data_IF_173654945960
#
_entry.id   IF_173654945960
#
_cell.length_a   1.000
_cell.length_b   1.000
_cell.length_c   1.000
_cell.angle_alpha   90.00
_cell.angle_beta   90.00
_cell.angle_gamma   90.00
#
_symmetry.space_group_name_H-M   'P 1'
#
loop_
_entity.id
_entity.type
_entity.pdbx_description
1 polymer ?
#
# COMPACT_ATOMS: atom_id res chain seq x y z
N UNK A 1 -11.21 -18.60 16.80
CA UNK A 1 -10.25 -18.52 18.07
C UNK A 1 -9.43 -17.02 18.08
N UNK A 2 -9.35 -15.96 18.47
CA UNK A 2 -8.30 -15.05 18.52
C UNK A 2 -6.71 -15.68 18.87
N UNK A 3 -5.60 -15.42 17.82
CA UNK A 3 -4.60 -16.07 18.39
C UNK A 3 -3.83 -14.90 19.66
N UNK A 4 -3.73 -15.14 20.29
CA UNK A 4 -2.86 -13.92 21.78
C UNK A 4 -1.78 -13.59 21.75
N UNK A 5 -1.16 -14.80 20.89
CA UNK A 5 0.62 -14.76 20.65
C UNK A 5 0.91 -13.83 19.00
N UNK A 6 -0.24 -14.30 18.27
CA UNK A 6 0.21 -13.52 16.86
C UNK A 6 -0.33 -12.09 17.23
N UNK A 7 -1.00 -11.87 17.95
CA UNK A 7 -1.59 -9.61 18.72
C UNK A 7 -0.20 -9.77 19.34
N UNK A 8 0.26 -10.27 19.83
CA UNK A 8 1.32 -9.88 21.15
C UNK A 8 2.36 -9.46 20.39
N UNK A 9 2.77 -10.59 19.83
CA UNK A 9 4.25 -10.28 18.54
C UNK A 9 3.28 -8.97 17.53
N UNK A 10 2.32 -8.97 16.78
CA UNK A 10 2.28 -7.52 16.16
C UNK A 10 2.79 -6.58 16.83
N UNK A 11 2.16 -6.48 18.01
CA UNK A 11 2.38 -4.97 18.77
C UNK A 11 3.59 -4.82 18.51
N UNK A 12 4.59 -5.81 19.34
CA UNK A 12 5.82 -6.08 19.47
C UNK A 12 6.70 -5.51 18.46
N UNK A 13 6.23 -5.64 17.15
CA UNK A 13 7.17 -5.53 15.75
C UNK A 13 6.66 -4.43 15.66
N UNK A 14 5.33 -3.83 15.31
CA UNK A 14 4.98 -2.59 15.74
C UNK A 14 6.06 -1.37 15.91
N UNK A 15 5.89 -1.39 17.58
CA UNK A 15 6.61 -1.13 18.07
C UNK A 15 7.88 -0.76 17.83
N UNK A 16 8.99 -1.91 17.15
CA UNK A 16 10.22 -1.73 17.42
C UNK A 16 10.41 -1.31 16.29
N UNK A 17 9.75 -0.90 15.21
CA UNK A 17 9.89 0.13 13.63
C UNK A 17 9.25 1.19 14.14
N UNK A 18 8.47 1.60 14.93
CA UNK A 18 8.63 3.32 15.32
C UNK A 18 9.62 3.61 15.81
N UNK A 19 10.45 2.77 17.02
CA UNK A 19 11.44 3.15 17.17
C UNK A 19 12.60 3.15 16.46
N UNK A 20 12.82 2.35 15.58
CA UNK A 20 13.78 2.10 14.39
C UNK A 20 13.22 3.41 13.28
N UNK A 21 12.09 3.57 13.57
CA UNK A 21 11.88 4.81 12.22
C UNK A 21 12.76 5.88 13.07
N UNK A 22 11.79 6.56 14.09
CA UNK A 22 13.16 7.23 14.99
C UNK A 22 14.20 7.29 15.10
N UNK A 23 14.79 6.48 15.23
CA UNK A 23 16.51 5.88 15.33
C UNK A 23 17.10 6.63 13.93
N UNK A 24 15.97 6.40 12.98
CA UNK A 24 16.46 6.64 11.74
C UNK A 24 16.79 8.12 11.51
N UNK A 25 15.50 8.59 11.69
CA UNK A 25 15.48 9.85 11.74
C UNK A 25 16.72 10.95 12.44
N UNK A 26 16.74 10.24 13.53
CA UNK A 26 17.31 11.04 14.61
C UNK A 26 18.62 10.83 14.30
N UNK A 27 19.45 9.98 13.64
CA UNK A 27 20.65 9.71 13.34
C UNK A 27 20.96 10.22 12.01
N UNK A 28 20.28 10.37 11.09
CA UNK A 28 20.64 10.98 9.87
C UNK A 28 20.13 12.22 10.09
N UNK A 29 19.77 12.92 11.07
CA UNK A 29 19.44 14.32 10.89
C UNK A 29 20.62 15.41 10.45
N UNK A 30 20.88 16.50 9.84
CA UNK A 30 21.93 17.67 9.63
C UNK A 30 21.57 17.93 11.40
N UNK A 31 23.56 18.57 11.75
CA UNK A 31 23.42 18.65 13.48
C UNK A 31 22.88 20.17 13.19
N UNK A 32 22.69 20.79 12.60
CA UNK A 32 22.15 22.27 12.17
C UNK A 32 20.35 22.36 12.69
N UNK A 33 20.17 21.28 12.19
CA UNK A 33 18.60 20.65 12.51
C UNK A 33 18.11 20.01 13.55
N UNK A 34 18.79 20.39 14.75
CA UNK A 34 18.58 19.80 16.29
C UNK A 34 17.56 20.62 16.55
N UNK A 35 16.34 19.29 16.68
CA UNK A 35 14.90 19.98 17.34
C UNK A 35 14.47 21.66 16.74
N UNK A 36 14.51 21.50 15.23
CA UNK A 36 13.80 22.38 14.35
C UNK A 36 13.08 21.68 13.77
N UNK A 37 12.27 21.87 13.03
CA UNK A 37 11.21 21.03 11.79
C UNK A 37 10.57 20.13 12.11
N UNK A 38 9.93 19.71 13.62
CA UNK A 38 9.17 18.97 13.86
C UNK A 38 8.24 18.29 12.72
N UNK A 39 7.13 19.05 12.21
CA UNK A 39 5.93 18.45 11.54
C UNK A 39 6.99 17.60 10.55
N UNK A 40 7.76 17.94 9.25
CA UNK A 40 8.09 16.99 8.72
C UNK A 40 8.86 15.41 9.03
N UNK A 41 9.45 16.18 10.40
CA UNK A 41 10.13 14.41 10.74
C UNK A 41 8.53 13.64 11.42
N UNK A 42 7.58 13.78 12.28
CA UNK A 42 6.17 13.48 12.13
C UNK A 42 6.33 12.39 11.25
N UNK A 43 5.88 13.11 10.14
CA UNK A 43 5.44 12.82 9.10
C UNK A 43 6.46 11.74 8.22
N UNK A 44 8.09 11.64 8.31
CA UNK A 44 8.63 11.07 7.90
C UNK A 44 8.53 9.75 8.78
N UNK A 45 8.59 9.72 10.02
CA UNK A 45 8.46 8.26 10.88
C UNK A 45 7.17 7.73 10.61
N UNK A 46 6.09 8.88 10.26
CA UNK A 46 4.77 7.47 9.78
C UNK A 46 4.74 7.26 9.13
N UNK A 47 5.31 7.61 7.84
CA UNK A 47 5.77 7.00 6.67
C UNK A 47 6.03 5.80 6.20
N UNK A 48 7.51 6.23 7.29
CA UNK A 48 8.44 4.76 7.30
C UNK A 48 7.48 3.84 8.09
N UNK A 49 6.99 4.13 9.07
CA UNK A 49 6.45 2.79 9.95
C UNK A 49 5.70 2.16 9.18
N UNK A 50 4.56 2.86 8.19
CA UNK A 50 3.59 2.77 7.29
C UNK A 50 4.03 1.48 6.20
N UNK A 51 5.29 2.25 5.77
CA UNK A 51 5.64 1.17 4.95
C UNK A 51 6.42 0.00 5.16
N UNK A 52 7.05 0.35 6.08
CA UNK A 52 7.11 -1.40 6.98
C UNK A 52 6.25 -2.06 7.60
N UNK A 53 5.33 -1.33 7.62
CA UNK A 53 4.06 -2.16 8.20
C UNK A 53 3.34 -2.95 7.10
N UNK A 54 3.46 -1.91 5.52
CA UNK A 54 2.75 -3.11 4.59
C UNK A 54 3.61 -4.45 3.86
N UNK A 55 5.15 -4.18 4.38
CA UNK A 55 5.41 -5.53 4.21
C UNK A 55 5.54 -6.84 5.44
N UNK A 56 5.31 -6.05 6.60
CA UNK A 56 4.97 -7.40 7.48
C UNK A 56 3.10 -7.73 7.81
N UNK A 57 2.13 -7.17 7.04
CA UNK A 57 1.15 -7.55 6.79
C UNK A 57 1.06 -9.07 5.68
N UNK A 58 1.62 -9.51 5.02
CA UNK A 58 1.83 -9.97 4.47
C UNK A 58 1.81 -11.57 5.56
N UNK A 59 3.11 -11.72 6.39
CA UNK A 59 3.72 -12.51 6.89
C UNK A 59 2.75 -13.04 8.06
N UNK A 60 1.82 -11.83 8.71
CA UNK A 60 0.61 -11.34 9.69
C UNK A 60 -0.36 -12.10 8.78
N UNK A 61 -0.57 -12.36 7.91
CA UNK A 61 -1.83 -12.51 6.90
C UNK A 61 -1.87 -14.21 6.70
N UNK A 62 -0.46 -14.76 6.49
CA UNK A 62 0.06 -16.55 6.22
C UNK A 62 -0.30 -17.38 7.57
N UNK A 63 0.23 -16.16 8.58
CA UNK A 63 -0.01 -16.57 10.04
C UNK A 63 -1.72 -16.37 10.74
N UNK A 64 -2.20 -15.52 10.58
CA UNK A 64 -3.66 -15.52 10.77
C UNK A 64 -4.08 -16.51 10.06
N UNK A 65 -4.02 -17.15 8.95
CA UNK A 65 -4.67 -18.13 8.36
C UNK A 65 -4.47 -19.55 8.52
N UNK A 66 -2.97 -19.62 8.95
CA UNK A 66 -3.23 -20.78 9.44
C UNK A 66 -2.74 -22.35 8.78
N UNK A 67 -2.91 -21.79 7.50
CA UNK A 67 -2.31 -22.76 6.58
C UNK A 67 -3.41 -23.58 6.10
N UNK A 68 -5.33 -22.96 6.52
CA UNK A 68 -6.17 -22.96 6.07
C UNK A 68 -6.54 -21.57 4.99
N UNK A 69 -7.12 -22.39 3.75
CA UNK A 69 -7.48 -21.85 2.46
C UNK A 69 -8.90 -21.12 3.11
N UNK A 70 -9.67 -20.98 4.10
CA UNK A 70 -10.54 -20.10 4.68
C UNK A 70 -9.70 -19.62 6.03
N UNK A 71 -10.10 -18.14 6.36
CA UNK A 71 -9.61 -17.54 7.49
C UNK A 71 -10.14 -18.04 8.62
N UNK A 72 -8.84 -19.03 9.23
CA UNK A 72 -9.13 -19.50 10.13
C UNK A 72 -9.03 -18.92 11.80
N UNK A 73 -8.30 -17.87 11.53
CA UNK A 73 -7.91 -16.78 12.57
C UNK A 73 -9.12 -15.35 12.90
N UNK A 74 -9.14 -15.10 13.96
CA UNK A 74 -9.69 -14.16 14.21
C UNK A 74 -9.47 -11.93 13.55
N UNK A 75 -9.00 -12.18 13.12
CA UNK A 75 -8.09 -10.57 12.40
C UNK A 75 -8.73 -10.43 11.41
N UNK A 76 -9.22 -9.23 11.66
CA UNK A 76 -9.88 -8.87 10.16
C UNK A 76 -8.96 -8.38 9.06
N UNK A 77 -8.27 -9.70 8.47
CA UNK A 77 -6.98 -9.30 7.10
C UNK A 77 -7.32 -8.42 6.16
N UNK A 78 -8.95 -8.16 5.91
CA UNK A 78 -8.94 -7.63 4.71
C UNK A 78 -9.08 -5.90 4.71
N UNK A 79 -10.11 -5.54 6.24
CA UNK A 79 -9.83 -4.43 6.53
C UNK A 79 -8.40 -4.03 6.72
N UNK A 80 -7.41 -4.42 7.47
CA UNK A 80 -6.56 -3.91 7.73
C UNK A 80 -5.28 -3.73 6.70
N UNK A 81 -5.37 -4.33 5.55
CA UNK A 81 -4.73 -4.69 4.62
C UNK A 81 -5.26 -2.50 3.46
N UNK A 82 -6.74 -2.68 3.24
CA UNK A 82 -6.81 -1.84 2.72
C UNK A 82 -7.01 -0.80 3.48
N UNK A 83 -7.10 -0.36 4.89
CA UNK A 83 -6.72 0.56 5.32
C UNK A 83 -5.06 0.97 5.57
N UNK A 84 -4.38 0.54 5.57
CA UNK A 84 -2.82 0.62 5.60
C UNK A 84 -2.79 1.19 3.94
N UNK A 85 -3.20 -0.33 2.88
CA UNK A 85 -2.80 0.76 1.69
C UNK A 85 -3.33 2.06 0.91
N UNK A 86 -4.57 2.62 1.62
CA UNK A 86 -5.07 3.88 1.95
C UNK A 86 -4.49 4.92 2.50
N UNK A 87 -3.59 4.55 3.51
CA UNK A 87 -3.08 5.12 4.01
C UNK A 87 -2.09 5.57 3.56
N UNK A 88 -1.26 4.68 2.94
CA UNK A 88 -0.21 5.04 2.13
C UNK A 88 0.07 5.66 0.71
N UNK A 89 -1.34 5.70 0.27
CA UNK A 89 -1.89 6.60 -0.75
C UNK A 89 -2.05 7.94 -0.47
N UNK A 90 -2.40 8.01 0.56
CA UNK A 90 -2.38 9.64 1.31
C UNK A 90 -1.24 9.97 1.92
N UNK A 91 -0.73 9.19 2.34
CA UNK A 91 0.98 9.88 2.78
C UNK A 91 1.57 10.09 1.17
N UNK A 92 1.60 9.24 0.74
CA UNK A 92 2.59 9.53 -0.40
C UNK A 92 2.48 10.22 -1.55
N UNK A 93 1.07 10.59 -2.01
CA UNK A 93 0.66 11.53 -2.57
C UNK A 93 0.24 12.71 -2.64
N UNK A 94 -0.36 12.90 -0.89
CA UNK A 94 -1.17 13.72 -0.41
C UNK A 94 -0.12 14.54 0.38
N UNK A 95 0.19 13.68 1.71
CA UNK A 95 1.17 14.51 3.05
C UNK A 95 2.27 14.75 2.51
N UNK A 96 3.02 14.06 1.74
CA UNK A 96 4.60 14.35 1.98
C UNK A 96 4.88 15.23 0.99
N UNK A 97 4.15 15.12 -0.28
CA UNK A 97 4.45 16.90 -1.04
C UNK A 97 3.42 17.67 -0.50
N UNK A 98 2.33 17.71 0.23
CA UNK A 98 2.11 18.89 1.18
C UNK A 98 3.11 19.71 2.14
N UNK A 99 3.37 18.34 2.81
CA UNK A 99 4.89 19.05 3.71
C UNK A 99 5.88 19.66 2.88
N UNK A 100 6.45 18.87 1.75
CA UNK A 100 7.30 19.81 1.17
C UNK A 100 6.98 21.06 0.74
N UNK A 101 6.06 20.98 0.01
CA UNK A 101 5.26 22.54 -0.51
C UNK A 101 5.40 23.42 0.86
N UNK A 102 5.06 23.30 1.76
CA UNK A 102 4.57 23.77 3.40
C UNK A 102 5.92 24.33 3.42
N UNK A 103 6.78 23.34 3.40
CA UNK A 103 8.12 24.05 3.54
C UNK A 103 9.05 24.76 2.96
N UNK A 104 8.66 24.63 1.95
CA UNK A 104 9.06 26.05 0.71
C UNK A 104 8.61 27.41 0.55
N UNK A 105 6.90 26.84 1.12
CA UNK A 105 6.31 28.27 1.59
C UNK A 105 7.11 28.83 2.75
N UNK A 106 7.70 28.49 3.57
CA UNK A 106 8.86 28.55 4.93
C UNK A 106 9.90 29.49 4.05
N UNK A 107 10.89 28.64 3.79
CA UNK A 107 12.37 29.24 3.01
C UNK A 107 12.06 30.65 2.05
N UNK A 108 11.06 30.45 1.10
CA UNK A 108 10.67 31.47 0.13
C UNK A 108 10.16 33.08 1.18
N UNK A 109 10.11 33.02 2.47
CA UNK A 109 9.29 33.86 3.16
C UNK A 109 10.53 34.80 3.95
N UNK A 110 11.15 33.74 4.65
CA UNK A 110 12.81 34.43 5.25
C UNK A 110 13.47 35.02 4.12
N UNK A 111 13.62 34.88 2.81
CA UNK A 111 14.67 35.42 1.70
C UNK A 111 13.65 36.72 1.42
N UNK A 112 12.44 36.97 1.58
CA UNK A 112 11.89 38.29 0.95
C UNK A 112 10.94 39.26 1.75
N UNK A 113 12.02 39.02 3.52
CA UNK A 113 11.57 39.88 4.97
C UNK A 113 10.25 40.11 5.17
N UNK A 114 9.24 39.49 4.39
CA UNK A 114 7.94 39.87 4.77
C UNK A 114 6.96 39.10 5.67
N UNK A 115 7.17 39.44 6.89
CA UNK A 115 6.55 38.76 8.25
C UNK A 115 4.78 38.50 7.85
N UNK A 116 4.40 37.93 6.97
CA UNK A 116 3.39 37.80 7.23
C UNK A 116 2.76 36.43 7.49
N UNK A 117 1.80 36.33 8.52
CA UNK A 117 0.87 35.25 9.41
C UNK A 117 1.19 33.72 8.64
N UNK A 118 0.79 32.42 9.67
CA UNK A 118 0.82 31.09 9.16
C UNK A 118 -0.08 31.20 8.29
N UNK A 119 -1.42 31.65 8.18
CA UNK A 119 -2.28 31.10 7.35
C UNK A 119 -1.68 31.53 5.67
N UNK A 120 -0.43 32.42 5.04
CA UNK A 120 -0.11 32.65 3.82
C UNK A 120 0.47 31.04 3.90
N UNK A 121 1.23 30.28 4.57
CA UNK A 121 2.23 28.96 4.45
C UNK A 121 1.17 27.62 3.66
N UNK A 122 -0.02 27.91 4.61
CA UNK A 122 -0.63 27.00 4.15
C UNK A 122 -1.56 26.94 3.06
N UNK A 123 -1.77 28.29 3.08
CA UNK A 123 -2.57 28.62 1.48
C UNK A 123 -1.49 28.17 -0.10
N UNK A 124 -0.26 28.24 0.19
CA UNK A 124 1.05 28.26 -0.81
C UNK A 124 0.81 26.81 -0.94
N UNK A 125 1.26 25.96 0.38
CA UNK A 125 1.17 24.73 -0.06
C UNK A 125 0.04 23.97 -0.40
N UNK A 126 -1.68 24.44 -0.31
CA UNK A 126 -2.79 24.16 -0.86
C UNK A 126 -2.78 24.31 -2.35
N UNK A 127 -1.95 25.95 -2.74
CA UNK A 127 -2.56 26.14 -4.44
C UNK A 127 -1.42 25.16 -4.78
N UNK A 128 -0.27 24.56 -4.54
CA UNK A 128 0.98 23.69 -5.32
C UNK A 128 0.14 22.29 -4.81
N UNK A 129 -0.18 21.93 -3.98
CA UNK A 129 -0.39 20.71 -3.89
C UNK A 129 -1.64 19.89 -4.85
N UNK A 130 -2.60 20.81 -5.32
CA UNK A 130 -3.56 20.57 -6.36
C UNK A 130 -3.12 20.32 -8.21
N UNK A 131 -2.56 21.37 -8.22
CA UNK A 131 -1.87 20.63 -9.58
C UNK A 131 -1.15 19.20 -9.44
N UNK A 132 -0.07 18.83 -8.29
CA UNK A 132 0.77 18.18 -8.34
C UNK A 132 0.17 16.95 -8.44
N UNK A 133 -1.00 16.79 -7.13
CA UNK A 133 -2.18 15.28 -7.43
C UNK A 133 -2.49 15.40 -8.70
N UNK A 134 -2.87 16.31 -9.29
CA UNK A 134 -3.89 16.23 -10.56
C UNK A 134 -2.73 15.50 -11.75
N UNK A 135 -1.47 16.04 -11.82
CA UNK A 135 -0.55 15.28 -12.48
C UNK A 135 -0.36 13.93 -12.36
N UNK A 136 0.01 13.52 -11.22
CA UNK A 136 0.34 12.11 -10.78
C UNK A 136 -0.92 11.37 -10.93
N UNK A 137 -2.35 12.18 -10.66
CA UNK A 137 -3.45 11.30 -10.80
C UNK A 137 -3.57 10.91 -12.43
N UNK A 138 -3.09 12.08 -13.18
CA UNK A 138 -3.71 11.82 -14.65
C UNK A 138 -2.30 10.51 -14.72
N UNK A 139 -1.09 10.69 -14.45
CA UNK A 139 -0.03 9.51 -14.55
C UNK A 139 -0.37 8.15 -13.97
N UNK A 140 -0.71 8.63 -12.86
CA UNK A 140 -1.34 6.85 -12.32
C UNK A 140 -2.56 6.17 -13.36
N UNK A 141 -3.45 7.60 -13.36
CA UNK A 141 -4.54 6.54 -14.44
C UNK A 141 -4.19 6.03 -15.27
N UNK A 142 -3.26 6.42 -16.26
CA UNK A 142 -2.73 6.52 -17.70
C UNK A 142 -1.90 4.82 -17.32
N UNK A 143 -1.08 4.83 -16.65
CA UNK A 143 -0.63 3.18 -15.81
C UNK A 143 -1.82 2.82 -15.62
N UNK A 144 -2.56 3.03 -14.93
CA UNK A 144 -3.49 1.51 -14.82
C UNK A 144 -4.33 1.23 -16.38
N UNK A 145 -4.90 2.20 -17.03
CA UNK A 145 -5.77 1.85 -18.50
C UNK A 145 -4.69 1.13 -19.15
N UNK A 146 -3.44 1.33 -19.05
CA UNK A 146 -2.28 0.68 -19.88
C UNK A 146 -1.43 -0.39 -19.50
N UNK A 147 -1.42 -0.61 -18.45
CA UNK A 147 -0.45 -1.48 -17.91
C UNK A 147 -1.43 -2.48 -16.32
N UNK A 148 -2.24 -1.93 -16.21
CA UNK A 148 -3.42 -2.41 -15.22
C UNK A 148 -4.27 -3.67 -15.76
N UNK A 149 -3.92 -4.89 -16.04
CA UNK A 149 -4.42 -6.17 -16.66
C UNK A 149 -3.25 -7.16 -16.28
N UNK A 150 -3.31 -8.37 -15.94
CA UNK A 150 -2.56 -9.58 -15.63
C UNK A 150 -3.83 -10.61 -16.83
N UNK A 151 -2.27 -11.39 -17.55
CA UNK A 151 -2.84 -12.28 -18.17
C UNK A 151 -2.67 -13.56 -17.66
N UNK A 152 -3.80 -14.33 -17.39
CA UNK A 152 -3.68 -15.49 -16.57
C UNK A 152 -4.19 -16.52 -17.64
N UNK A 153 -3.36 -17.87 -17.70
CA UNK A 153 -3.72 -18.87 -18.03
C UNK A 153 -4.39 -19.75 -18.05
N UNK A 154 -5.28 -19.90 -18.06
CA UNK A 154 -6.77 -20.78 -17.45
C UNK A 154 -6.79 -21.87 -18.72
N UNK A 155 -7.10 -23.21 -17.50
CA UNK A 155 -7.39 -24.42 -18.27
C UNK A 155 -9.09 -24.86 -17.97
N UNK A 156 -9.88 -24.65 -18.65
CA UNK A 156 -11.14 -25.28 -18.33
C UNK A 156 -11.36 -26.35 -18.90
N UNK A 157 -12.12 -27.36 -17.69
CA UNK A 157 -12.28 -28.72 -18.18
C UNK A 157 -13.85 -28.57 -17.98
N UNK A 158 -14.19 -29.24 -19.26
CA UNK A 158 -15.66 -29.59 -19.48
C UNK A 158 -16.34 -30.89 -19.50
N UNK A 159 -16.71 -31.31 -18.61
CA UNK A 159 -17.75 -32.64 -18.54
C UNK A 159 -18.77 -32.68 -18.46
N UNK A 160 -19.52 -33.68 -18.81
CA UNK A 160 -21.31 -33.94 -18.63
C UNK A 160 -21.01 -34.43 -17.32
N UNK A 161 -22.31 -34.48 -16.42
CA UNK A 161 -22.72 -34.72 -14.63
C UNK A 161 -22.53 -36.35 -15.29
N UNK A 162 -21.61 -36.97 -14.35
CA UNK A 162 -21.16 -38.35 -14.54
C UNK A 162 -20.83 -38.46 -12.81
N UNK A 163 -21.24 -39.53 -12.38
CA UNK A 163 -21.09 -40.22 -11.20
C UNK A 163 -19.91 -40.55 -10.89
N UNK A 164 -18.57 -39.67 -10.25
CA UNK A 164 -17.27 -40.37 -10.04
C UNK A 164 -16.81 -39.01 -9.08
N UNK A 165 -15.48 -39.45 -8.95
CA UNK A 165 -14.58 -38.77 -8.07
C UNK A 165 -14.36 -37.13 -8.78
N UNK A 166 -13.64 -36.04 -8.05
CA UNK A 166 -13.07 -35.17 -9.02
C UNK A 166 -12.50 -35.09 -10.31
N UNK A 167 -13.26 -34.42 -11.29
CA UNK A 167 -12.31 -34.02 -12.05
C UNK A 167 -11.27 -33.41 -12.16
N UNK A 168 -9.83 -34.22 -13.46
CA UNK A 168 -8.68 -33.66 -13.15
C UNK A 168 -8.35 -33.40 -14.62
N UNK A 169 -6.87 -32.69 -14.71
CA UNK A 169 -6.64 -32.30 -16.34
C UNK A 169 -6.13 -33.93 -16.84
N UNK A 170 -5.35 -34.80 -15.59
CA UNK A 170 -5.29 -36.44 -16.32
C UNK A 170 -6.52 -37.12 -16.62
N UNK A 171 -7.14 -37.46 -15.85
CA UNK A 171 -8.63 -37.81 -16.08
C UNK A 171 -9.27 -37.30 -17.39
N UNK A 172 -9.18 -36.32 -17.68
CA UNK A 172 -9.71 -35.87 -18.95
C UNK A 172 -8.89 -36.31 -20.48
N UNK A 173 -7.47 -36.68 -20.52
CA UNK A 173 -6.39 -37.22 -21.18
C UNK A 173 -7.06 -38.66 -21.40
N UNK A 174 -7.06 -39.04 -20.26
CA UNK A 174 -6.82 -40.70 -20.91
C UNK A 174 -8.85 -41.38 -21.36
N UNK A 175 -9.89 -40.64 -20.52
CA UNK A 175 -10.99 -41.21 -20.94
C UNK A 175 -11.40 -40.61 -22.32
N UNK A 176 -11.46 -39.26 -22.70
CA UNK A 176 -11.64 -38.59 -23.74
C UNK A 176 -13.48 -38.30 -23.62
N UNK A 177 -13.56 -38.29 -22.76
CA UNK A 177 -14.95 -38.07 -21.48
C UNK A 177 -15.00 -36.56 -21.19
N UNK A 178 -14.22 -35.70 -21.31
CA UNK A 178 -13.94 -33.98 -21.33
C UNK A 178 -13.09 -33.30 -22.40
N UNK A 179 -13.16 -32.40 -22.41
CA UNK A 179 -12.97 -31.75 -23.44
C UNK A 179 -11.88 -30.25 -22.61
N UNK A 180 -11.02 -30.55 -22.56
CA UNK A 180 -10.11 -29.32 -21.87
C UNK A 180 -9.58 -28.01 -23.43
N UNK A 181 -9.90 -27.07 -22.66
CA UNK A 181 -9.70 -26.03 -23.67
C UNK A 181 -9.11 -24.79 -22.61
N UNK A 182 -7.84 -24.60 -23.14
CA UNK A 182 -6.98 -23.26 -22.56
C UNK A 182 -7.16 -22.08 -23.51
N UNK A 183 -8.00 -21.01 -22.32
CA UNK A 183 -8.05 -19.36 -22.61
C UNK A 183 -6.60 -18.70 -21.82
N UNK A 184 -6.86 -17.32 -22.53
CA UNK A 184 -5.74 -16.62 -21.72
C UNK A 184 -7.26 -15.58 -20.86
N UNK A 185 -7.48 -15.64 -20.11
CA UNK A 185 -8.49 -14.46 -19.39
C UNK A 185 -7.68 -13.25 -19.02
N UNK A 186 -8.09 -12.16 -19.59
CA UNK A 186 -7.76 -10.95 -19.24
C UNK A 186 -8.33 -10.20 -17.43
N UNK A 187 -7.15 -10.51 -16.32
CA UNK A 187 -8.06 -9.38 -15.53
C UNK A 187 -7.64 -8.21 -15.36
N UNK A 188 -8.51 -7.33 -14.87
CA UNK A 188 -8.13 -6.17 -14.33
C UNK A 188 -7.58 -5.85 -13.16
N UNK A 189 -6.87 -5.47 -12.62
CA UNK A 189 -6.07 -5.31 -11.39
C UNK A 189 -7.10 -3.97 -10.56
N UNK A 190 -7.55 -4.13 -9.55
CA UNK A 190 -7.97 -2.87 -8.75
C UNK A 190 -7.18 -1.77 -8.90
N UNK A 191 -8.23 -0.59 -8.94
CA UNK A 191 -7.53 0.61 -9.41
C UNK A 191 -6.16 1.01 -8.03
N UNK A 192 -7.18 1.04 -6.98
CA UNK A 192 -6.37 0.88 -5.42
C UNK A 192 -5.18 0.46 -5.24
N UNK A 193 -4.98 -0.89 -5.75
CA UNK A 193 -4.11 -2.04 -5.68
C UNK A 193 -2.76 -1.12 -6.89
N UNK A 194 -3.42 -0.89 -7.91
CA UNK A 194 -2.22 0.06 -8.62
C UNK A 194 -2.07 1.35 -7.88
N UNK A 195 -3.15 2.23 -7.62
CA UNK A 195 -1.98 3.40 -7.07
C UNK A 195 -1.18 3.10 -6.04
N UNK A 196 -1.63 2.01 -4.75
CA UNK A 196 -0.55 1.80 -4.30
C UNK A 196 1.23 1.44 -5.04
N UNK A 197 0.85 0.47 -6.22
CA UNK A 197 2.13 0.03 -6.56
C UNK A 197 2.84 1.40 -7.31
N UNK A 198 2.07 2.11 -7.80
CA UNK A 198 3.08 3.75 -7.75
C UNK A 198 3.40 4.30 -6.96
N UNK A 199 2.45 4.67 -5.75
CA UNK A 199 3.24 4.96 -4.85
C UNK A 199 4.07 4.14 -4.04
N UNK A 200 4.31 3.41 -3.69
CA UNK A 200 5.71 2.59 -3.21
C UNK A 200 6.68 1.93 -3.75
#
# INVERSE_FOLDING_TARGET
MVDVVLILTTVIFAILIILGSIYFVVYFQHPDDKWVAWFPKIVVVLSLSIACYNIFLLPLDVANQQGSFTAAGGIPMTTINFSFFIASVILGLVLVPFVMFYYEGVDDKDDAGDSTTTTSQVVYAFKWIVPTVVVFGIIDYLLWAFLGFVNVNTTTLTAPLMPGDAISASYCAETNTCTSSSAVDTIHVSVLISTVAFAT
#
